data_IF_709903016174
#
_entry.id   IF_709903016174
#
_cell.length_a   1.000
_cell.length_b   1.000
_cell.length_c   1.000
_cell.angle_alpha   90.00
_cell.angle_beta   90.00
_cell.angle_gamma   90.00
#
_symmetry.space_group_name_H-M   'P 1'
#
loop_
_entity.id
_entity.type
_entity.pdbx_description
1 polymer ?
#
# COMPACT_ATOMS: atom_id res chain seq x y z
N UNK A 1 -10.63 -16.36 -3.77
CA UNK A 1 -9.48 -15.39 -3.40
C UNK A 1 -10.24 -14.86 -1.94
N UNK A 2 -9.11 -14.90 -1.00
CA UNK A 2 -9.14 -14.29 0.28
C UNK A 2 -8.70 -13.36 0.72
N UNK A 3 -9.30 -12.58 1.48
CA UNK A 3 -7.97 -11.52 1.88
C UNK A 3 -7.83 -11.31 3.35
N UNK A 4 -6.60 -11.47 4.01
CA UNK A 4 -6.40 -11.76 5.51
C UNK A 4 -5.59 -10.52 5.90
N UNK A 5 -5.43 -10.18 7.30
CA UNK A 5 -4.11 -9.68 7.78
C UNK A 5 -3.78 -10.02 9.29
N UNK A 6 -2.56 -9.61 9.32
CA UNK A 6 -2.31 -9.66 11.07
C UNK A 6 -2.35 -8.95 11.77
N UNK A 7 -1.51 -9.08 13.40
CA UNK A 7 -1.75 -8.01 13.72
C UNK A 7 -0.42 -7.75 14.83
N UNK A 8 0.52 -6.81 13.81
CA UNK A 8 1.51 -6.13 14.06
C UNK A 8 1.14 -4.37 14.39
N UNK A 9 2.12 -3.81 15.47
CA UNK A 9 1.86 -2.32 16.22
C UNK A 9 2.37 -2.07 14.93
N UNK A 10 3.00 -1.82 14.86
CA UNK A 10 3.65 -0.65 13.81
C UNK A 10 3.56 -1.31 12.17
N UNK A 11 3.17 -2.30 11.63
CA UNK A 11 2.56 -2.91 10.36
C UNK A 11 1.43 -3.57 10.44
N UNK A 12 0.87 -4.00 9.59
CA UNK A 12 -0.45 -4.73 9.29
C UNK A 12 0.03 -5.24 7.83
N UNK A 13 0.13 -6.37 7.74
CA UNK A 13 -0.17 -7.12 6.23
C UNK A 13 -1.64 -7.87 6.00
N UNK A 14 -1.68 -7.60 4.75
CA UNK A 14 -2.34 -8.02 4.30
C UNK A 14 -2.18 -9.18 2.91
N UNK A 15 -2.88 -10.04 2.64
CA UNK A 15 -2.62 -11.13 1.60
C UNK A 15 -3.42 -11.36 1.15
N UNK A 16 -3.69 -11.42 -0.58
CA UNK A 16 -4.53 -12.20 -1.00
C UNK A 16 -4.18 -13.52 -1.69
N UNK A 17 -5.05 -14.81 -1.41
CA UNK A 17 -4.84 -15.78 -1.00
C UNK A 17 -5.80 -16.91 -1.85
N UNK A 18 -4.89 -18.04 -3.00
CA UNK A 18 -6.01 -18.51 -3.80
C UNK A 18 -5.52 -19.97 -3.78
N UNK A 19 -6.72 -20.91 -3.00
CA UNK A 19 -6.18 -21.98 -3.10
C UNK A 19 -4.90 -22.92 -2.08
N UNK A 20 -4.95 -22.18 -0.76
CA UNK A 20 -4.01 -22.22 0.22
C UNK A 20 -3.17 -21.17 -0.04
N UNK A 21 -2.90 -20.45 -1.33
CA UNK A 21 -1.13 -20.23 -1.50
C UNK A 21 -1.57 -18.43 -1.47
N UNK A 22 -0.49 -17.53 -1.07
CA UNK A 22 -0.41 -16.15 -1.11
C UNK A 22 -0.82 -16.02 -2.11
N UNK A 23 -1.14 -15.19 -2.84
CA UNK A 23 -0.52 -14.65 -4.28
C UNK A 23 -0.58 -13.59 -4.49
N UNK A 24 -0.39 -12.63 -3.01
CA UNK A 24 -0.19 -11.16 -3.05
C UNK A 24 -0.23 -10.55 -2.19
N UNK A 25 0.61 -9.46 -1.50
CA UNK A 25 0.86 -8.62 -0.49
C UNK A 25 1.16 -7.39 -0.34
N UNK A 26 0.33 -6.74 0.51
CA UNK A 26 0.62 -5.57 1.08
C UNK A 26 0.49 -5.12 2.47
N UNK A 27 1.33 -3.83 3.01
CA UNK A 27 1.37 -3.90 4.34
C UNK A 27 0.39 -2.17 4.88
N UNK A 28 -0.13 -2.15 5.70
CA UNK A 28 -0.49 -0.88 6.19
C UNK A 28 0.80 -0.90 7.16
N UNK A 29 1.61 0.61 7.21
CA UNK A 29 2.56 0.69 7.70
C UNK A 29 2.39 2.47 8.55
N UNK A 30 3.02 2.45 9.73
CA UNK A 30 3.04 3.79 10.52
C UNK A 30 4.23 5.03 9.61
N UNK A 31 5.63 3.73 9.03
CA UNK A 31 6.78 4.08 8.90
C UNK A 31 7.13 3.48 7.60
N UNK A 32 7.61 4.39 6.62
CA UNK A 32 8.49 3.48 5.85
C UNK A 32 9.66 4.06 5.95
N UNK A 33 10.52 3.53 4.90
CA UNK A 33 11.77 3.50 4.08
C UNK A 33 12.24 5.83 4.27
N UNK A 34 11.53 6.56 4.62
CA UNK A 34 11.69 7.51 4.25
C UNK A 34 11.45 8.68 6.26
N UNK A 35 12.35 9.78 5.94
CA UNK A 35 12.65 10.84 6.97
C UNK A 35 11.43 11.57 7.15
N UNK A 36 10.24 10.74 7.17
CA UNK A 36 8.91 11.53 7.16
C UNK A 36 8.08 10.88 8.05
N UNK A 37 7.83 11.80 9.43
CA UNK A 37 7.58 10.96 10.45
C UNK A 37 5.96 11.52 10.65
N UNK A 38 5.95 12.30 9.64
CA UNK A 38 4.33 12.96 9.92
C UNK A 38 3.53 12.46 8.93
N UNK A 39 3.76 11.72 8.21
CA UNK A 39 3.46 11.04 6.49
C UNK A 39 3.14 9.59 7.43
N UNK A 40 1.87 9.51 7.69
CA UNK A 40 1.25 8.37 7.75
C UNK A 40 -0.30 8.12 7.91
N UNK A 41 -0.96 6.99 7.82
CA UNK A 41 -0.15 5.62 6.76
C UNK A 41 0.14 5.53 5.85
N UNK A 42 1.40 4.63 5.67
CA UNK A 42 1.78 4.15 4.31
C UNK A 42 0.95 2.57 3.95
N UNK A 43 0.59 2.70 2.87
CA UNK A 43 0.17 1.57 1.97
C UNK A 43 1.49 1.26 1.26
N UNK A 44 2.10 0.27 1.49
CA UNK A 44 3.87 -0.02 1.03
C UNK A 44 3.86 -1.97 0.89
N UNK A 45 5.21 -1.86 0.59
CA UNK A 45 5.62 -3.70 0.23
C UNK A 45 4.07 -4.20 -1.04
N UNK A 46 3.76 -3.44 -1.50
CA UNK A 46 2.76 -4.38 -2.77
C UNK A 46 3.41 -4.83 -3.52
N UNK A 47 2.86 -6.63 -3.54
CA UNK A 47 3.30 -7.68 -4.15
C UNK A 47 2.84 -8.72 -4.57
N UNK A 48 2.64 -8.49 -5.86
CA UNK A 48 1.59 -9.85 -6.42
C UNK A 48 2.62 -10.70 -7.11
N UNK A 49 2.42 -11.99 -7.00
CA UNK A 49 2.80 -13.16 -8.16
C UNK A 49 2.29 -12.88 -9.79
N UNK A 50 3.61 -13.15 -10.25
CA UNK A 50 3.98 -12.52 -12.10
C UNK A 50 2.66 -13.32 -12.54
N UNK A 51 2.51 -14.45 -12.26
CA UNK A 51 0.95 -15.29 -12.73
C UNK A 51 -0.15 -14.82 -12.62
N UNK A 52 -0.46 -14.01 -11.70
CA UNK A 52 -1.33 -13.26 -11.11
C UNK A 52 -1.46 -12.04 -11.63
N UNK A 53 -0.59 -11.13 -12.10
CA UNK A 53 -0.27 -10.05 -12.27
C UNK A 53 -1.42 -9.69 -13.63
N UNK A 54 -1.93 -8.49 -13.83
CA UNK A 54 -2.60 -7.59 -14.60
C UNK A 54 -4.08 -8.25 -14.50
N UNK A 55 -4.44 -8.84 -13.21
CA UNK A 55 -6.32 -9.04 -12.36
C UNK A 55 -6.41 -8.15 -11.48
N UNK A 56 -5.80 -7.28 -10.82
CA UNK A 56 -6.71 -5.94 -10.48
C UNK A 56 -6.46 -6.67 -9.23
N UNK A 57 -5.45 -7.21 -8.75
CA UNK A 57 -5.39 -7.70 -7.09
C UNK A 57 -4.65 -7.33 -6.05
N UNK A 58 -3.16 -6.03 -7.02
CA UNK A 58 -3.12 -5.01 -5.87
C UNK A 58 -4.06 -3.74 -5.70
N UNK A 59 -4.74 -3.70 -6.83
CA UNK A 59 -6.20 -2.74 -6.72
C UNK A 59 -6.74 -3.07 -5.38
N UNK A 60 -7.11 -4.53 -5.12
CA UNK A 60 -8.50 -5.24 -4.26
C UNK A 60 -7.52 -5.51 -2.78
N UNK A 61 -6.00 -4.98 -3.05
CA UNK A 61 -5.42 -5.74 -1.94
C UNK A 61 -5.53 -3.64 -1.07
N UNK A 62 -5.28 -2.99 -1.87
CA UNK A 62 -5.02 -1.73 -1.61
C UNK A 62 -6.36 -0.90 -0.88
N UNK A 63 -7.30 -1.93 -1.37
CA UNK A 63 -8.52 -1.14 -1.33
C UNK A 63 -9.25 -1.71 0.06
N UNK A 64 -8.82 -2.64 0.34
CA UNK A 64 -8.80 -3.64 1.36
C UNK A 64 -7.87 -3.08 2.79
N UNK A 65 -6.96 -2.88 2.05
CA UNK A 65 -6.06 -2.22 3.23
C UNK A 65 -6.54 -0.68 3.69
N UNK A 66 -7.37 -0.06 2.86
CA UNK A 66 -7.36 1.21 2.57
C UNK A 66 -9.01 1.27 3.75
N UNK A 67 -10.02 0.13 3.72
CA UNK A 67 -11.03 0.18 4.86
C UNK A 67 -10.90 -0.44 6.60
N UNK A 68 -9.05 -0.99 6.12
CA UNK A 68 -8.83 -1.38 7.32
C UNK A 68 -8.60 0.01 8.26
N UNK A 69 -7.55 0.82 7.29
CA UNK A 69 -7.51 2.05 7.99
C UNK A 69 -8.37 2.73 8.54
N UNK A 70 -9.57 2.87 7.34
CA UNK A 70 -10.41 3.70 7.54
C UNK A 70 -11.30 3.42 9.40
N UNK A 71 -11.46 2.36 9.16
CA UNK A 71 -11.71 1.65 10.61
C UNK A 71 -10.97 1.73 11.26
N UNK A 72 -10.01 2.29 11.59
CA UNK A 72 -8.71 2.57 12.54
C UNK A 72 -8.78 3.79 12.88
N UNK A 73 -9.60 5.11 11.81
CA UNK A 73 -10.03 6.26 12.42
C UNK A 73 -8.88 6.78 11.17
N UNK A 74 -8.31 6.77 10.66
CA UNK A 74 -7.60 7.47 9.44
C UNK A 74 -8.24 7.90 8.39
N UNK A 75 -8.27 8.69 7.97
CA UNK A 75 -8.58 9.47 6.32
C UNK A 75 -8.25 9.58 4.88
N UNK A 76 -7.08 9.37 5.39
CA UNK A 76 -5.95 8.99 3.91
C UNK A 76 -4.84 7.89 4.11
N UNK A 77 -4.76 7.49 3.08
CA UNK A 77 -3.51 6.62 3.00
C UNK A 77 -2.34 7.13 1.94
N UNK A 78 -1.05 6.87 2.12
CA UNK A 78 0.02 7.41 1.43
C UNK A 78 0.62 5.88 1.20
N UNK A 79 0.99 6.25 -0.63
CA UNK A 79 1.71 5.20 -1.15
C UNK A 79 3.11 5.98 -1.54
N UNK A 80 4.33 5.05 -1.49
CA UNK A 80 5.56 5.75 -2.12
C UNK A 80 6.02 4.62 -3.66
N UNK A 81 6.29 5.30 -4.63
CA UNK A 81 6.14 4.12 -5.64
C UNK A 81 7.08 5.21 -6.67
N UNK A 82 7.41 4.46 -7.21
CA UNK A 82 8.50 4.97 -8.65
C UNK A 82 7.77 4.96 -10.06
N UNK A 83 6.52 4.08 -9.85
CA UNK A 83 5.65 3.81 -11.09
C UNK A 83 4.74 5.19 -11.42
N UNK A 84 4.53 5.63 -12.60
CA UNK A 84 3.64 6.56 -13.04
C UNK A 84 2.15 5.90 -13.76
N UNK A 85 1.23 6.39 -13.42
CA UNK A 85 0.18 5.95 -13.90
C UNK A 85 -0.97 4.72 -13.46
N UNK A 86 -0.51 3.60 -12.24
CA UNK A 86 -0.98 2.57 -12.09
C UNK A 86 -1.78 3.06 -10.68
N UNK A 87 -1.59 3.74 -9.55
CA UNK A 87 -2.18 4.28 -8.54
C UNK A 87 -3.42 5.54 -8.81
N UNK A 88 -2.92 5.87 -9.52
CA UNK A 88 -3.65 6.88 -10.17
C UNK A 88 -5.23 6.41 -10.83
N UNK A 89 -4.92 5.30 -11.22
CA UNK A 89 -6.24 4.12 -11.64
C UNK A 89 -7.28 4.10 -10.50
N UNK A 90 -6.52 3.92 -9.06
CA UNK A 90 -6.87 3.27 -7.59
C UNK A 90 -7.28 4.55 -7.14
N UNK A 91 -7.72 5.81 -7.61
CA UNK A 91 -8.34 6.94 -7.01
C UNK A 91 -6.66 7.71 -6.01
N UNK A 92 -5.93 7.11 -6.23
CA UNK A 92 -4.94 8.20 -5.91
C UNK A 92 -3.84 9.46 -6.03
N UNK A 93 -3.77 10.44 -6.02
CA UNK A 93 -3.11 11.45 -6.15
C UNK A 93 -1.78 11.78 -6.06
N UNK A 94 -1.02 12.38 -7.11
CA UNK A 94 0.32 12.76 -7.21
C UNK A 94 0.30 13.71 -6.29
N UNK A 95 1.30 13.37 -4.93
CA UNK A 95 1.43 14.39 -4.07
C UNK A 95 3.23 15.62 -4.23
N UNK A 96 4.05 14.80 -4.67
CA UNK A 96 5.50 15.34 -4.85
C UNK A 96 6.40 13.88 -4.90
N UNK A 97 7.29 14.98 -4.98
CA UNK A 97 8.58 14.03 -4.90
C UNK A 97 9.40 13.49 -3.12
N UNK A 98 9.67 12.66 -3.38
CA UNK A 98 9.97 12.45 -2.13
C UNK A 98 11.24 11.63 -1.85
N UNK A 99 12.14 11.33 -0.83
CA UNK A 99 13.82 10.91 -0.85
C UNK A 99 13.95 9.79 0.23
N UNK A 100 14.45 8.87 0.15
CA UNK A 100 14.29 8.11 1.03
C UNK A 100 15.68 7.46 1.60
N UNK A 101 15.64 6.95 2.95
CA UNK A 101 17.16 6.93 3.54
C UNK A 101 18.20 6.52 2.68
N UNK A 102 18.51 5.80 1.51
CA UNK A 102 19.31 5.79 0.53
C UNK A 102 19.86 6.93 -0.33
N UNK A 103 19.23 7.93 -0.28
CA UNK A 103 18.85 9.15 -0.86
C UNK A 103 19.05 9.13 -2.73
N UNK A 104 17.38 7.90 -2.63
CA UNK A 104 16.89 7.73 -3.99
C UNK A 104 15.35 8.62 -3.69
N UNK A 105 15.09 9.26 -4.71
CA UNK A 105 14.09 9.66 -5.16
C UNK A 105 12.68 8.83 -5.36
N UNK A 106 11.25 9.08 -5.10
CA UNK A 106 10.32 8.53 -5.71
C UNK A 106 8.70 9.61 -5.12
N UNK A 107 8.32 8.85 -6.43
CA UNK A 107 7.09 9.69 -5.84
C UNK A 107 6.31 9.02 -4.52
N UNK A 108 5.29 9.90 -4.37
CA UNK A 108 4.22 10.01 -2.78
C UNK A 108 2.91 10.34 -3.86
N UNK A 109 2.05 9.59 -3.16
CA UNK A 109 0.45 9.85 -4.28
C UNK A 109 -0.24 9.36 -2.32
N UNK A 110 -1.32 10.33 -2.73
CA UNK A 110 -2.36 10.03 -1.52
C UNK A 110 -3.54 10.20 -2.14
N UNK A 111 -4.18 9.32 -0.93
CA UNK A 111 -5.82 9.10 -1.44
C UNK A 111 -6.65 9.24 0.05
N UNK A 112 -7.43 10.06 0.09
CA UNK A 112 -8.52 10.23 0.99
C UNK A 112 -8.91 8.83 0.80
N UNK A 113 -9.79 8.77 2.34
CA UNK A 113 -10.62 7.37 2.51
C UNK A 113 -11.84 7.44 3.21
#
# INVERSE_FOLDING_TARGET
MSFGHGRLQTETPFAAIINGRIIGIAYIRKSDYYPLPEIYPWVSGIFVTESYRGHRISEKLISFANEYAKEKGFDKTYIPSVHTGLYEKYGYRYLGDIVNYANETDRLYVKEI
#
